data_IF_496132269461
#
_entry.id   IF_496132269461
#
_cell.length_a   1.000
_cell.length_b   1.000
_cell.length_c   1.000
_cell.angle_alpha   90.00
_cell.angle_beta   90.00
_cell.angle_gamma   90.00
#
_symmetry.space_group_name_H-M   'P 1'
#
loop_
_entity.id
_entity.type
_entity.pdbx_description
1 polymer ?
#
# COMPACT_ATOMS: atom_id res chain seq x y z
N UNK A 1 22.63 2.11 -4.35
CA UNK A 1 21.35 2.47 -4.19
C UNK A 1 21.03 1.90 -5.23
N UNK A 2 19.55 0.95 -4.71
CA UNK A 2 18.72 0.36 -5.87
C UNK A 2 17.40 1.33 -5.87
N UNK A 3 17.46 1.75 -7.22
CA UNK A 3 16.23 2.52 -7.76
C UNK A 3 15.63 2.39 -8.99
N UNK A 4 14.17 1.96 -8.93
CA UNK A 4 13.29 1.09 -9.69
C UNK A 4 11.79 2.26 -9.66
N UNK A 5 11.21 2.20 -10.41
CA UNK A 5 9.79 2.42 -11.03
C UNK A 5 9.11 1.88 -9.96
N UNK A 6 8.67 2.23 -8.33
CA UNK A 6 7.97 1.43 -7.99
C UNK A 6 6.25 1.46 -8.16
N UNK A 7 5.92 1.58 -9.05
CA UNK A 7 4.19 1.62 -9.91
C UNK A 7 4.27 0.43 -10.68
N UNK A 8 5.99 -0.15 -10.98
CA UNK A 8 6.08 -1.46 -12.04
C UNK A 8 7.40 -2.36 -11.32
N UNK A 9 7.21 -2.89 -10.66
CA UNK A 9 8.22 -2.90 -10.07
C UNK A 9 9.10 -4.38 -11.02
N UNK A 10 10.26 -4.45 -11.19
CA UNK A 10 10.68 -5.91 -11.58
C UNK A 10 10.28 -7.20 -10.71
N UNK A 11 10.27 -8.23 -10.87
CA UNK A 11 9.96 -9.50 -10.48
C UNK A 11 11.18 -9.75 -8.88
N UNK A 12 12.12 -9.40 -9.53
CA UNK A 12 12.92 -9.31 -8.75
C UNK A 12 13.19 -8.14 -7.20
N UNK A 13 12.24 -7.34 -6.86
CA UNK A 13 12.06 -6.53 -6.20
C UNK A 13 10.52 -7.32 -5.19
N UNK A 14 10.91 -8.41 -4.40
CA UNK A 14 10.32 -8.58 -3.63
C UNK A 14 10.88 -9.45 -2.49
N UNK A 15 10.21 -9.90 -1.35
CA UNK A 15 10.43 -10.17 0.28
C UNK A 15 10.60 -9.65 1.10
N UNK A 16 9.69 -8.30 1.12
CA UNK A 16 9.84 -7.45 2.57
C UNK A 16 9.11 -7.86 3.12
N UNK A 17 9.38 -7.80 4.55
CA UNK A 17 8.90 -7.91 5.77
C UNK A 17 7.72 -6.88 6.31
N UNK A 18 8.10 -6.01 5.96
CA UNK A 18 7.48 -4.73 6.08
C UNK A 18 7.96 -3.29 5.02
N UNK A 19 6.73 -3.15 4.79
CA UNK A 19 6.84 -1.52 3.77
C UNK A 19 6.38 -0.63 4.90
N UNK A 20 6.66 0.54 4.66
CA UNK A 20 6.12 2.01 4.61
C UNK A 20 5.98 2.86 3.88
N UNK A 21 4.37 3.77 4.38
CA UNK A 21 4.24 4.82 3.43
C UNK A 21 4.27 5.77 4.15
N UNK A 22 4.58 6.74 3.93
CA UNK A 22 4.93 7.73 4.74
C UNK A 22 4.03 9.21 3.64
N UNK A 23 3.50 8.88 2.75
CA UNK A 23 2.73 9.96 1.35
C UNK A 23 3.05 9.75 0.03
N UNK A 24 3.39 8.76 -0.15
CA UNK A 24 3.58 7.84 -1.63
C UNK A 24 2.11 7.88 -2.31
N UNK A 25 1.40 7.41 -1.77
CA UNK A 25 -0.13 7.09 -1.67
C UNK A 25 -0.82 8.75 -1.79
N UNK A 26 -0.47 9.42 -1.06
CA UNK A 26 -1.13 10.77 -0.34
C UNK A 26 -0.80 11.20 -2.21
N UNK A 27 0.52 11.47 -2.12
CA UNK A 27 0.97 12.31 -3.78
C UNK A 27 0.22 11.79 -4.95
N UNK A 28 0.38 10.48 -5.19
CA UNK A 28 -0.30 9.67 -6.49
C UNK A 28 -1.81 9.56 -6.24
N UNK A 29 -2.63 10.35 -5.42
CA UNK A 29 -3.99 10.22 -4.48
C UNK A 29 -4.51 11.97 -5.16
N UNK A 30 -3.36 12.66 -5.19
CA UNK A 30 -3.44 14.35 -5.51
C UNK A 30 -3.26 14.75 -6.78
N UNK A 31 -2.64 13.40 -7.87
CA UNK A 31 -2.38 13.84 -9.19
C UNK A 31 -3.80 13.80 -9.61
N UNK A 32 -4.18 14.85 -10.30
CA UNK A 32 -5.17 15.06 -11.38
C UNK A 32 -5.32 14.18 -12.36
N UNK A 33 -4.48 13.79 -12.90
CA UNK A 33 -4.67 12.58 -14.21
C UNK A 33 -4.63 11.24 -13.76
N UNK A 34 -5.60 10.38 -13.81
CA UNK A 34 -5.36 8.93 -13.81
C UNK A 34 -5.30 8.66 -12.35
N UNK A 35 -5.66 9.16 -11.25
CA UNK A 35 -5.35 8.81 -10.05
C UNK A 35 -5.98 7.26 -9.40
N UNK A 36 -7.35 7.41 -9.81
CA UNK A 36 -7.58 6.18 -9.69
C UNK A 36 -7.03 4.68 -9.88
N UNK A 37 -6.46 4.89 -11.00
CA UNK A 37 -5.68 3.68 -11.73
C UNK A 37 -4.34 3.49 -11.49
N UNK A 38 -4.05 4.91 -11.32
CA UNK A 38 -2.72 4.43 -10.36
C UNK A 38 -2.48 4.16 -8.59
N UNK A 39 -3.78 4.78 -8.28
CA UNK A 39 -3.69 3.85 -6.50
C UNK A 39 -3.72 2.40 -6.61
N UNK A 40 -4.88 2.04 -7.64
CA UNK A 40 -5.10 0.35 -8.04
C UNK A 40 -3.41 -0.16 -8.43
N UNK A 41 -2.72 0.21 -9.22
CA UNK A 41 -1.22 -0.37 -9.24
C UNK A 41 -0.59 -0.12 -8.51
N UNK A 42 -0.35 1.61 -7.19
CA UNK A 42 0.15 1.05 -6.34
C UNK A 42 -0.51 0.15 -5.23
N UNK A 43 -1.71 -0.12 -5.28
CA UNK A 43 -1.43 -1.39 -4.62
C UNK A 43 -1.61 -2.70 -4.52
N UNK A 44 -1.12 -3.12 -6.28
CA UNK A 44 -0.47 -3.90 -6.76
C UNK A 44 0.78 -4.17 -6.78
N UNK A 45 1.22 -3.31 -6.66
CA UNK A 45 2.91 -3.21 -6.58
C UNK A 45 3.13 -3.38 -5.24
N UNK A 46 2.70 -2.40 -3.96
CA UNK A 46 3.05 -2.79 -2.98
C UNK A 46 2.07 -4.36 -1.99
N UNK A 47 1.19 -5.22 -2.65
CA UNK A 47 1.45 -6.43 -2.64
C UNK A 47 2.16 -7.49 -3.31
N UNK A 48 2.86 -7.40 -4.48
CA UNK A 48 3.80 -7.97 -5.46
C UNK A 48 5.05 -8.02 -4.38
N UNK A 49 5.47 -6.65 -3.56
CA UNK A 49 6.83 -6.87 -2.93
C UNK A 49 6.71 -7.28 -1.70
N UNK A 50 5.39 -7.16 -0.99
CA UNK A 50 5.60 -8.18 0.57
C UNK A 50 5.38 -9.18 0.68
N UNK A 51 5.98 -9.88 1.58
CA UNK A 51 5.92 -11.27 1.71
C UNK A 51 4.17 -11.48 2.06
N UNK A 52 3.53 -12.76 2.15
CA UNK A 52 2.70 -13.21 2.52
C UNK A 52 2.15 -12.52 4.04
N UNK A 53 3.45 -12.89 5.14
CA UNK A 53 2.81 -12.62 6.37
C UNK A 53 3.47 -11.17 6.76
N UNK A 54 3.68 -10.12 5.65
CA UNK A 54 4.49 -9.31 5.47
C UNK A 54 3.39 -7.93 6.08
N UNK A 55 3.92 -6.97 6.89
CA UNK A 55 3.15 -5.68 7.29
C UNK A 55 3.58 -4.67 6.22
N UNK A 56 2.16 -3.78 6.00
CA UNK A 56 2.23 -2.85 5.56
C UNK A 56 1.73 -1.71 6.27
N UNK A 57 2.52 -0.47 6.38
CA UNK A 57 2.11 0.72 7.62
C UNK A 57 1.99 1.68 6.50
N UNK A 58 0.77 2.38 6.45
CA UNK A 58 0.66 3.81 6.06
C UNK A 58 0.20 4.54 7.03
N UNK A 59 0.68 6.36 6.61
CA UNK A 59 0.00 7.10 7.40
C UNK A 59 -0.87 7.94 5.72
N UNK A 60 -1.82 8.30 6.52
CA UNK A 60 -2.89 8.86 5.71
C UNK A 60 -3.32 10.58 6.86
N UNK A 61 -3.53 11.69 5.71
CA UNK A 61 -4.75 12.71 5.79
C UNK A 61 -5.49 13.08 5.20
N UNK A 62 -5.96 12.57 3.78
CA UNK A 62 -6.89 12.79 3.08
C UNK A 62 -7.26 11.98 3.17
N UNK A 63 -7.67 10.04 3.78
CA UNK A 63 -8.25 9.23 3.61
C UNK A 63 -8.29 8.55 4.80
N UNK A 64 -9.99 8.28 5.16
CA UNK A 64 -10.32 7.28 6.32
C UNK A 64 -9.56 5.85 5.99
N UNK A 65 -9.64 5.47 7.20
CA UNK A 65 -9.21 3.91 7.73
C UNK A 65 -10.09 2.90 6.68
N UNK A 66 -11.33 3.25 6.44
CA UNK A 66 -12.43 2.32 5.67
C UNK A 66 -11.90 2.51 4.50
N UNK A 67 -11.84 3.72 3.69
CA UNK A 67 -11.34 4.10 2.57
C UNK A 67 -10.31 3.64 1.69
N UNK A 68 -9.19 3.47 2.96
CA UNK A 68 -7.83 3.12 2.59
C UNK A 68 -7.95 1.24 2.13
N UNK A 69 -8.48 1.02 3.50
CA UNK A 69 -8.77 -0.24 3.30
C UNK A 69 -9.84 -1.13 2.02
N UNK A 70 -10.69 -0.05 1.82
CA UNK A 70 -11.40 -0.40 0.32
C UNK A 70 -10.85 -0.17 -1.29
N UNK A 71 -9.50 0.51 -0.93
CA UNK A 71 -8.49 0.35 -2.07
C UNK A 71 -7.49 -0.35 -1.68
N UNK A 72 -6.87 -0.65 -0.58
CA UNK A 72 -5.41 -1.00 -0.47
C UNK A 72 -5.66 -2.98 -0.18
N UNK A 73 -6.77 -3.28 0.49
CA UNK A 73 -6.98 -4.33 0.60
C UNK A 73 -7.59 -4.91 -0.22
N UNK A 74 -8.29 -4.13 -1.22
CA UNK A 74 -8.77 -5.35 -2.62
C UNK A 74 -7.90 -5.85 -3.42
N UNK A 75 -8.32 -7.17 -2.99
CA UNK A 75 -7.65 -8.67 -3.47
C UNK A 75 -7.00 -8.99 -2.60
N UNK A 76 -6.91 -8.80 -1.08
CA UNK A 76 -6.22 -9.56 -0.28
C UNK A 76 -7.60 -10.53 0.49
N UNK A 77 -7.18 -11.90 0.28
CA UNK A 77 -7.84 -12.46 1.25
C UNK A 77 -8.44 -11.96 2.93
N UNK A 78 -9.04 -12.08 3.25
CA UNK A 78 -10.21 -11.38 4.52
C UNK A 78 -9.38 -12.00 5.65
N UNK A 79 -8.58 -12.91 5.70
CA UNK A 79 -7.92 -13.83 6.82
C UNK A 79 -6.46 -12.62 7.14
N UNK A 80 -6.09 -12.23 6.27
CA UNK A 80 -5.27 -10.74 6.84
C UNK A 80 -5.63 -8.68 7.50
N UNK A 81 -7.15 -9.13 7.04
CA UNK A 81 -7.41 -7.81 7.95
C UNK A 81 -7.75 -7.85 9.11
N UNK A 82 -6.63 -8.45 9.75
CA UNK A 82 -6.52 -8.35 11.25
C UNK A 82 -7.14 -6.55 12.13
N UNK A 83 -7.81 -5.99 12.42
CA UNK A 83 -7.97 -5.21 12.82
C UNK A 83 -7.63 -5.85 14.20
N UNK A 84 -6.08 -5.47 14.69
CA UNK A 84 -5.82 -5.03 16.04
C UNK A 84 -6.70 -3.93 16.43
N UNK A 85 -7.58 -3.93 17.38
CA UNK A 85 -7.99 -3.33 18.27
C UNK A 85 -6.08 -3.22 18.98
N UNK A 86 -5.43 -2.20 19.09
CA UNK A 86 -4.21 -2.50 19.16
C UNK A 86 -3.40 -2.03 18.54
N UNK A 87 -3.81 -0.67 17.86
CA UNK A 87 -2.14 0.65 17.23
C UNK A 87 -2.21 -0.24 16.28
N UNK A 88 -2.72 -0.17 15.16
CA UNK A 88 -2.77 0.31 13.58
C UNK A 88 -1.48 1.22 13.55
N UNK A 89 -1.31 1.27 13.50
CA UNK A 89 -0.09 2.74 13.50
C UNK A 89 -0.15 3.49 12.53
N UNK A 90 -1.65 4.14 12.28
CA UNK A 90 -1.45 5.43 11.10
C UNK A 90 -0.86 6.65 12.19
N UNK A 91 -0.11 6.85 11.77
CA UNK A 91 1.05 7.49 12.01
C UNK A 91 0.74 9.12 11.05
#
# INVERSE_FOLDING_TARGET
IQEEDFLSPSPELSGFGVCIDKGTFEAISLNPENAAVNREQYARAVRSVLKDDGLFIITSCNWTKDQLLSILCKGFDSAGAASLEGELGIV
#
